data_IF_008042801024
#
_entry.id   IF_008042801024
#
_cell.length_a   1.000
_cell.length_b   1.000
_cell.length_c   1.000
_cell.angle_alpha   90.00
_cell.angle_beta   90.00
_cell.angle_gamma   90.00
#
_symmetry.space_group_name_H-M   'P 1'
#
loop_
_entity.id
_entity.type
_entity.pdbx_description
1 polymer ?
#
# COMPACT_ATOMS: atom_id res chain seq x y z
N UNK A 1 14.70 18.78 -11.54
CA UNK A 1 14.98 17.86 -12.57
C UNK A 1 13.81 17.51 -13.45
N UNK A 2 14.33 17.32 -14.73
CA UNK A 2 13.01 16.43 -15.52
C UNK A 2 12.96 15.43 -15.22
N UNK A 3 11.34 14.86 -15.10
CA UNK A 3 10.95 13.57 -15.37
C UNK A 3 11.50 12.38 -16.20
N UNK A 4 11.52 11.11 -15.86
CA UNK A 4 11.33 10.26 -16.91
C UNK A 4 9.86 9.90 -17.13
N UNK A 5 9.85 10.50 -18.39
CA UNK A 5 9.11 10.26 -19.38
C UNK A 5 7.51 9.60 -18.64
N UNK A 6 6.15 10.89 -18.39
CA UNK A 6 5.06 10.82 -17.74
C UNK A 6 4.26 9.58 -18.06
N UNK A 7 4.54 8.16 -17.59
CA UNK A 7 3.42 7.78 -17.55
C UNK A 7 2.60 7.84 -16.08
N UNK A 8 1.18 8.69 -16.13
CA UNK A 8 0.58 9.28 -15.29
C UNK A 8 0.61 8.10 -14.21
N UNK A 9 0.50 8.14 -13.43
CA UNK A 9 0.58 6.66 -12.09
C UNK A 9 -0.84 7.03 -11.79
N UNK A 10 -1.69 5.98 -11.51
CA UNK A 10 -2.98 5.56 -11.14
C UNK A 10 -3.36 5.88 -10.12
N UNK A 11 -4.52 6.50 -9.60
CA UNK A 11 -4.62 7.09 -8.30
C UNK A 11 -5.71 5.70 -7.94
N UNK A 12 -5.39 5.34 -7.03
CA UNK A 12 -6.55 4.91 -5.86
C UNK A 12 -7.01 4.49 -5.10
N UNK A 13 -8.12 4.04 -4.22
CA UNK A 13 -8.52 4.11 -2.87
C UNK A 13 -8.16 3.01 -2.19
N UNK A 14 -7.33 2.80 -1.39
CA UNK A 14 -7.13 1.43 -0.94
C UNK A 14 -7.56 1.71 0.83
N UNK A 15 -8.36 0.24 0.28
CA UNK A 15 -8.87 0.06 2.16
C UNK A 15 -7.66 -0.79 2.88
N UNK A 16 -7.30 -0.34 3.89
CA UNK A 16 -6.11 -1.24 4.83
C UNK A 16 -6.49 -1.44 6.34
N UNK A 17 -5.98 -2.47 6.61
CA UNK A 17 -6.68 -2.90 7.86
C UNK A 17 -5.80 -2.21 9.28
N UNK A 18 -6.54 -1.57 10.27
CA UNK A 18 -5.61 -0.91 11.15
C UNK A 18 -4.61 -2.02 11.44
N UNK A 19 -4.66 -2.87 11.75
CA UNK A 19 -3.03 -3.87 12.65
C UNK A 19 -2.15 -3.72 11.63
N UNK A 20 -2.04 -3.67 10.42
CA UNK A 20 -1.45 -3.43 9.44
C UNK A 20 -0.76 -1.57 9.52
N UNK A 21 -1.33 -0.95 10.34
CA UNK A 21 -0.70 0.23 9.89
C UNK A 21 0.45 0.98 11.09
N UNK A 22 0.44 0.68 12.14
CA UNK A 22 1.72 0.53 12.88
C UNK A 22 2.96 0.22 12.43
N UNK A 23 3.05 -1.24 11.73
CA UNK A 23 4.36 -1.28 10.79
C UNK A 23 4.65 -0.22 9.41
N UNK A 24 3.56 -0.16 9.35
CA UNK A 24 3.31 0.64 7.88
C UNK A 24 3.98 1.96 8.23
N UNK A 25 3.34 2.90 9.46
CA UNK A 25 3.78 3.71 10.19
C UNK A 25 5.39 4.27 10.26
N UNK A 26 5.89 3.29 10.77
CA UNK A 26 7.08 3.32 11.43
C UNK A 26 8.61 2.47 10.26
N UNK A 27 7.63 2.47 9.10
CA UNK A 27 8.35 2.24 7.85
C UNK A 27 8.95 0.89 7.92
N UNK A 28 8.42 -0.01 8.55
CA UNK A 28 9.19 -1.46 9.07
C UNK A 28 8.60 -2.15 8.07
N UNK A 29 6.92 -2.13 7.49
CA UNK A 29 6.45 -2.78 6.77
C UNK A 29 6.77 -2.31 5.23
N UNK A 30 7.74 -2.66 4.45
CA UNK A 30 7.82 -2.20 3.21
C UNK A 30 7.29 -2.85 1.81
N UNK A 31 6.21 -3.87 1.88
CA UNK A 31 5.71 -4.66 1.25
C UNK A 31 4.13 -4.62 1.33
N UNK A 32 3.49 -4.08 0.36
CA UNK A 32 1.96 -4.82 0.90
C UNK A 32 1.59 -5.73 -0.17
N UNK A 33 0.96 -6.78 0.31
CA UNK A 33 0.76 -8.08 -0.29
C UNK A 33 -0.90 -8.15 -0.56
N UNK A 34 -1.28 -8.46 -2.40
CA UNK A 34 -2.80 -8.75 -2.32
C UNK A 34 -2.55 -9.83 -3.89
N UNK A 35 -4.27 -10.38 -3.42
CA UNK A 35 -4.40 -11.59 -4.41
C UNK A 35 -4.55 -10.84 -6.12
N UNK A 36 -5.09 -9.56 -5.83
CA UNK A 36 -5.02 -8.81 -7.08
C UNK A 36 -4.59 -7.52 -7.03
N UNK A 37 -4.20 -6.95 -8.00
CA UNK A 37 -3.47 -5.84 -8.40
C UNK A 37 -3.41 -5.23 -9.63
N UNK A 38 -3.13 -3.73 -9.89
CA UNK A 38 -3.26 -3.31 -11.14
C UNK A 38 -1.49 -3.52 -11.16
N UNK A 39 -1.27 -3.37 -12.38
CA UNK A 39 0.60 -4.48 -12.86
C UNK A 39 1.03 -2.71 -13.19
N UNK A 40 0.99 -1.96 -12.22
CA UNK A 40 1.30 -0.50 -12.94
C UNK A 40 2.27 0.28 -11.20
N UNK A 41 2.96 1.23 -11.32
CA UNK A 41 2.92 2.31 -10.06
C UNK A 41 1.72 2.86 -9.66
N UNK A 42 1.11 3.10 -8.59
CA UNK A 42 0.29 3.94 -8.03
C UNK A 42 0.09 4.75 -7.10
N UNK A 43 -0.29 5.84 -7.13
CA UNK A 43 -0.78 6.49 -5.45
C UNK A 43 -2.13 6.13 -4.98
N UNK A 44 -1.72 5.71 -3.65
CA UNK A 44 -3.04 4.74 -3.05
C UNK A 44 -2.99 6.05 -1.80
N UNK A 45 -4.34 6.61 -1.76
CA UNK A 45 -4.84 6.98 -0.96
C UNK A 45 -5.57 6.16 0.36
N UNK A 46 -4.95 6.04 1.32
CA UNK A 46 -5.36 5.26 2.67
C UNK A 46 -6.31 5.65 3.07
N UNK A 47 -7.50 4.43 3.17
CA UNK A 47 -8.60 4.32 3.88
C UNK A 47 -8.98 3.15 4.91
N UNK A 48 -8.82 3.67 6.15
CA UNK A 48 -8.29 2.95 7.56
C UNK A 48 -9.89 2.22 7.88
N UNK A 49 -9.49 1.11 7.87
CA UNK A 49 -11.11 0.07 8.29
C UNK A 49 -11.07 0.02 9.51
N UNK A 50 -12.44 -1.03 10.08
CA UNK A 50 -12.37 -1.28 11.24
C UNK A 50 -13.17 0.43 12.03
N UNK A 51 -12.23 0.84 13.11
CA UNK A 51 -13.13 1.82 14.12
C UNK A 51 -12.41 3.05 13.92
N UNK A 52 -11.82 3.19 12.84
CA UNK A 52 -11.12 4.86 12.44
C UNK A 52 -12.02 4.91 11.43
N UNK A 53 -12.43 4.39 10.47
CA UNK A 53 -13.50 4.66 9.12
C UNK A 53 -12.71 5.81 8.66
N UNK A 54 -11.75 6.07 8.14
CA UNK A 54 -11.05 7.26 7.83
C UNK A 54 -10.08 6.94 6.72
N UNK A 55 -9.80 8.19 5.51
CA UNK A 55 -8.51 8.43 4.76
C UNK A 55 -7.93 9.18 5.33
N UNK A 56 -6.54 8.75 5.69
CA UNK A 56 -5.21 9.12 6.77
C UNK A 56 -4.36 9.58 5.73
N UNK A 57 -3.91 9.54 4.56
CA UNK A 57 -2.91 9.70 3.90
C UNK A 57 -2.77 9.09 2.59
N UNK A 58 -1.45 9.42 1.91
CA UNK A 58 -0.89 8.74 0.68
C UNK A 58 -0.24 7.98 0.78
N UNK A 59 -0.02 6.93 0.37
CA UNK A 59 1.34 6.15 0.30
C UNK A 59 1.56 5.94 -1.23
N UNK A 60 3.03 6.09 -1.63
CA UNK A 60 3.30 5.15 -3.61
C UNK A 60 3.23 3.84 -3.30
N UNK A 61 3.37 3.62 -4.43
CA UNK A 61 3.08 2.39 -4.32
C UNK A 61 4.34 1.81 -5.97
N UNK A 62 5.15 0.63 -5.98
CA UNK A 62 6.05 0.50 -6.76
C UNK A 62 4.89 -0.20 -7.70
N UNK A 63 5.44 -0.88 -8.58
CA UNK A 63 4.89 -2.21 -9.30
C UNK A 63 4.93 -3.22 -8.95
N UNK A 64 4.12 -3.96 -9.20
CA UNK A 64 3.84 -5.17 -8.25
C UNK A 64 4.93 -6.36 -8.63
N UNK A 65 5.31 -6.91 -7.65
CA UNK A 65 6.39 -8.35 -8.06
C UNK A 65 5.48 -9.69 -7.86
N UNK A 66 5.34 -10.18 -9.18
CA UNK A 66 4.72 -11.54 -8.80
C UNK A 66 5.41 -12.51 -8.67
N UNK A 67 5.19 -12.76 -7.14
CA UNK A 67 6.27 -14.17 -6.47
C UNK A 67 5.72 -15.02 -7.07
N UNK A 68 5.54 -15.54 -7.87
CA UNK A 68 5.09 -17.13 -7.97
C UNK A 68 5.87 -17.16 -10.05
N UNK A 69 5.78 -15.61 -10.47
CA UNK A 69 6.90 -15.75 -11.24
C UNK A 69 8.17 -15.52 -11.11
N UNK A 70 8.57 -15.14 -9.97
CA UNK A 70 10.06 -14.71 -9.08
C UNK A 70 10.26 -15.77 -8.19
N UNK A 71 9.96 -16.37 -7.82
CA UNK A 71 10.02 -18.08 -7.23
C UNK A 71 11.65 -18.53 -7.10
N UNK A 72 11.85 -18.84 -8.44
CA UNK A 72 13.49 -19.51 -8.59
C UNK A 72 14.23 -18.31 -8.06
N UNK A 73 14.16 -16.93 -8.07
CA UNK A 73 15.09 -16.42 -7.37
C UNK A 73 15.62 -16.17 -6.50
N UNK A 74 14.83 -17.12 -5.37
CA UNK A 74 14.71 -16.94 -3.83
C UNK A 74 15.48 -18.64 -3.82
N UNK A 75 15.86 -19.31 -4.44
CA UNK A 75 16.43 -20.56 -4.05
C UNK A 75 17.57 -20.39 -3.08
N UNK A 76 18.71 -19.61 -3.62
CA UNK A 76 19.69 -19.63 -2.39
C UNK A 76 19.70 -19.40 -0.80
N UNK A 77 18.39 -18.60 -0.58
CA UNK A 77 17.96 -18.35 0.39
C UNK A 77 16.06 -18.83 1.11
N UNK A 78 16.97 -19.80 2.21
CA UNK A 78 15.48 -20.72 1.75
C UNK A 78 14.65 -20.61 2.92
N UNK A 79 15.08 -19.08 4.21
CA UNK A 79 13.89 -18.63 4.57
C UNK A 79 13.00 -18.13 3.85
N UNK A 80 13.72 -17.43 3.36
CA UNK A 80 12.87 -16.19 2.20
C UNK A 80 12.16 -16.79 0.70
N UNK A 81 12.64 -18.38 0.83
CA UNK A 81 11.75 -19.11 -0.42
C UNK A 81 10.37 -19.53 0.25
N UNK A 82 10.94 -20.20 1.64
CA UNK A 82 9.49 -20.61 2.45
C UNK A 82 8.58 -19.78 2.96
N UNK A 83 8.52 -18.37 2.80
CA UNK A 83 7.38 -17.37 3.03
C UNK A 83 6.97 -16.95 1.50
N UNK A 84 7.79 -16.95 0.70
CA UNK A 84 7.27 -16.65 -0.66
C UNK A 84 6.35 -18.13 -1.01
N UNK A 85 6.91 -18.89 -0.54
CA UNK A 85 5.90 -20.82 -1.12
C UNK A 85 4.53 -20.24 -0.37
N UNK A 86 4.74 -19.79 1.06
CA UNK A 86 3.26 -19.97 1.97
C UNK A 86 2.52 -18.56 1.55
N UNK A 87 2.72 -17.79 0.87
CA UNK A 87 2.17 -16.65 -0.05
C UNK A 87 1.47 -16.89 -1.55
N UNK A 88 2.21 -17.81 -1.77
CA UNK A 88 1.66 -18.32 -3.42
C UNK A 88 0.61 -19.36 -3.04
N UNK A 89 1.06 -20.30 -1.86
CA UNK A 89 0.03 -20.77 -1.21
C UNK A 89 -1.51 -20.52 -1.24
N UNK A 90 -1.42 -19.49 -0.28
CA UNK A 90 -2.33 -18.39 0.42
C UNK A 90 -2.97 -17.54 -1.14
N UNK A 91 -2.68 -17.31 -1.96
CA UNK A 91 -2.94 -16.65 -3.28
C UNK A 91 -2.51 -15.29 -3.34
N UNK A 92 -1.69 -14.73 -2.08
CA UNK A 92 -1.49 -13.27 -1.79
C UNK A 92 0.09 -13.31 -2.79
N UNK A 93 -0.02 -13.03 -3.97
CA UNK A 93 0.73 -13.45 -4.75
C UNK A 93 1.66 -12.06 -5.34
N UNK A 94 0.73 -11.07 -5.33
CA UNK A 94 1.13 -9.88 -5.58
C UNK A 94 2.04 -9.06 -4.51
N UNK A 95 3.59 -9.12 -4.38
CA UNK A 95 4.10 -8.16 -3.73
C UNK A 95 4.29 -6.63 -3.91
N UNK A 96 3.65 -5.60 -3.56
CA UNK A 96 3.73 -4.23 -3.62
C UNK A 96 4.52 -3.65 -3.06
N UNK A 97 5.56 -2.68 -3.94
CA UNK A 97 6.85 -2.07 -2.84
C UNK A 97 6.28 -1.07 -2.49
N UNK A 98 6.06 -0.20 -1.40
CA UNK A 98 5.86 0.79 -0.30
C UNK A 98 7.02 1.16 -0.33
N UNK A 99 6.65 2.82 -1.83
CA UNK A 99 7.84 4.07 -1.47
C UNK A 99 7.77 4.68 -0.87
N UNK A 100 6.82 5.53 -0.42
CA UNK A 100 6.46 6.45 0.84
C UNK A 100 5.65 5.92 1.50
N UNK A 101 5.06 7.55 2.64
CA UNK A 101 3.88 7.69 3.25
C UNK A 101 3.59 8.84 3.84
N UNK A 102 2.71 9.85 3.36
CA UNK A 102 2.90 11.02 3.49
C UNK A 102 1.34 10.99 4.22
N UNK A 103 0.78 11.94 5.38
CA UNK A 103 -0.52 11.82 6.25
C UNK A 103 -0.93 12.96 5.78
N UNK A 104 -2.05 12.94 6.15
CA UNK A 104 -3.10 14.37 6.00
C UNK A 104 -2.64 15.15 6.87
N UNK A 105 -3.00 16.19 6.91
CA UNK A 105 -2.89 17.24 8.32
C UNK A 105 -3.79 16.84 9.56
N UNK A 106 -5.06 16.60 8.43
CA UNK A 106 -6.64 16.38 8.95
C UNK A 106 -7.00 14.74 8.06
N UNK A 107 -7.18 14.08 8.77
CA UNK A 107 -7.48 12.67 8.48
C UNK A 107 -9.40 12.89 8.24
N UNK A 108 -9.09 12.72 6.71
CA UNK A 108 -10.96 12.55 6.39
C UNK A 108 -11.85 11.19 6.76
N UNK A 109 -12.78 11.53 7.47
CA UNK A 109 -13.79 10.74 8.47
C UNK A 109 -15.11 10.15 6.77
N UNK A 110 -15.21 8.91 7.18
CA UNK A 110 -16.19 8.27 6.27
C UNK A 110 -17.87 9.52 6.25
N UNK A 111 -18.00 9.80 7.52
CA UNK A 111 -18.65 10.78 7.54
C UNK A 111 -18.87 11.84 6.86
N UNK A 112 -17.19 12.73 7.02
CA UNK A 112 -17.21 13.85 6.30
C UNK A 112 -17.41 13.41 4.86
N UNK A 113 -16.83 12.05 4.35
CA UNK A 113 -16.87 11.91 2.55
C UNK A 113 -18.68 11.95 1.95
N UNK A 114 -19.19 10.98 3.54
CA UNK A 114 -20.66 10.92 2.98
C UNK A 114 -21.69 12.09 2.96
N UNK A 115 -21.18 13.63 3.72
CA UNK A 115 -21.72 15.07 3.48
C UNK A 115 -21.68 15.12 1.68
N UNK A 116 -20.29 15.01 1.39
CA UNK A 116 -20.20 15.20 0.04
C UNK A 116 -20.77 14.32 -1.15
N UNK A 117 -20.51 12.99 -0.91
CA UNK A 117 -20.99 12.09 -1.73
C UNK A 117 -21.79 11.08 -0.90
N UNK A 118 -23.00 11.49 -0.75
CA UNK A 118 -24.28 10.65 -0.05
C UNK A 118 -24.37 8.67 -0.40
N UNK A 119 -24.32 7.64 0.24
CA UNK A 119 -24.20 6.64 0.30
C UNK A 119 -22.66 6.21 0.03
N UNK A 120 -21.78 6.67 -0.37
CA UNK A 120 -20.48 6.09 -0.37
C UNK A 120 -20.44 5.22 0.88
N UNK A 121 -19.46 4.19 -0.30
CA UNK A 121 -19.12 2.94 -0.04
C UNK A 121 -17.42 2.55 0.42
N UNK A 122 -16.70 2.19 0.97
CA UNK A 122 -15.61 1.74 0.81
C UNK A 122 -15.29 0.75 -0.03
N UNK A 123 -14.32 1.01 -0.67
CA UNK A 123 -13.80 -0.50 -1.22
C UNK A 123 -13.68 -1.77 -0.50
N UNK A 124 -13.75 -3.30 -0.55
CA UNK A 124 -12.87 -4.40 0.18
C UNK A 124 -11.38 -3.88 -0.03
N UNK A 125 -11.76 -4.00 -1.04
CA UNK A 125 -9.98 -4.07 -1.67
C UNK A 125 -9.05 -2.81 -1.92
N UNK A 126 -9.49 -1.83 -3.33
CA UNK A 126 -9.18 -1.20 -3.86
C UNK A 126 -10.35 -0.74 -5.12
N UNK A 127 -10.42 0.62 -5.30
CA UNK A 127 -10.68 1.19 -6.56
C UNK A 127 -10.20 1.96 -7.17
N UNK A 128 -10.13 2.10 -8.54
CA UNK A 128 -9.50 3.29 -9.04
C UNK A 128 -10.32 4.68 -9.35
N UNK A 129 -9.39 5.97 -9.08
CA UNK A 129 -10.44 7.03 -8.51
C UNK A 129 -10.64 7.51 -9.92
N UNK A 130 -9.78 7.25 -11.15
CA UNK A 130 -10.08 8.21 -12.46
C UNK A 130 -11.98 7.58 -12.29
N UNK A 131 -12.62 6.56 -12.13
CA UNK A 131 -14.21 6.50 -12.40
C UNK A 131 -14.67 7.38 -11.47
N UNK A 132 -14.35 7.61 -10.08
CA UNK A 132 -14.90 8.38 -8.98
C UNK A 132 -14.12 10.24 -8.71
N UNK A 133 -14.41 10.84 -10.03
CA UNK A 133 -13.97 12.19 -9.93
C UNK A 133 -14.19 12.72 -8.19
N UNK A 134 -15.54 12.79 -8.15
CA UNK A 134 -15.84 13.77 -7.29
C UNK A 134 -14.86 13.67 -5.83
N UNK A 135 -14.84 12.18 -5.61
CA UNK A 135 -13.77 11.91 -4.68
C UNK A 135 -12.68 11.90 -4.62
N UNK A 136 -12.31 11.93 -6.00
CA UNK A 136 -10.59 12.00 -6.33
C UNK A 136 -10.30 13.38 -6.11
N UNK A 137 -11.58 14.22 -6.54
CA UNK A 137 -11.39 16.08 -5.84
C UNK A 137 -11.13 16.20 -4.67
N UNK A 138 -12.60 15.28 -4.05
CA UNK A 138 -12.13 15.84 -2.51
C UNK A 138 -10.81 15.46 -1.79
N UNK A 139 -10.19 14.13 -2.19
CA UNK A 139 -9.12 13.48 -1.67
C UNK A 139 -7.74 14.46 -1.81
N UNK A 140 -8.09 15.04 -3.36
CA UNK A 140 -6.75 16.12 -3.87
C UNK A 140 -6.53 17.17 -3.19
N UNK A 141 -7.68 18.00 -2.52
CA UNK A 141 -7.90 19.15 -1.60
C UNK A 141 -7.20 18.75 -0.52
N UNK A 142 -6.78 17.62 0.38
CA UNK A 142 -6.41 17.45 1.35
C UNK A 142 -5.42 17.60 1.34
N UNK A 143 -4.81 18.58 2.94
CA UNK A 143 -3.60 18.97 3.02
C UNK A 143 -2.57 17.98 3.57
N UNK A 144 -1.61 18.06 3.09
CA UNK A 144 -0.59 16.47 3.12
C UNK A 144 0.77 17.19 4.04
N UNK A 145 1.16 16.45 4.72
CA UNK A 145 2.53 16.27 5.58
C UNK A 145 3.68 15.99 4.72
N UNK A 146 4.83 16.34 5.48
CA UNK A 146 5.75 15.66 4.36
C UNK A 146 6.21 14.10 4.95
N UNK A 147 6.75 13.23 3.81
CA UNK A 147 6.91 12.17 3.78
C UNK A 147 7.53 11.31 5.22
N UNK A 148 7.11 10.97 5.73
CA UNK A 148 8.02 9.86 6.98
C UNK A 148 8.48 9.10 6.75
N UNK A 149 8.51 8.19 5.54
CA UNK A 149 9.92 7.64 4.94
C UNK A 149 9.76 7.67 3.47
N UNK A 150 11.19 7.45 2.81
CA UNK A 150 11.35 7.19 1.66
C UNK A 150 12.04 5.52 1.49
N UNK A 151 11.64 4.41 0.72
CA UNK A 151 12.30 2.97 0.38
C UNK A 151 12.50 3.00 -0.61
N UNK A 152 14.31 2.61 -0.69
CA UNK A 152 14.73 2.33 -1.34
C UNK A 152 14.70 0.52 -1.64
N UNK A 153 14.04 0.06 -2.75
CA UNK A 153 14.26 -1.43 -3.04
C UNK A 153 15.01 -2.09 -4.11
N UNK A 154 16.54 -1.31 -3.94
CA UNK A 154 17.62 -1.83 -4.07
C UNK A 154 17.86 -3.47 -3.85
N UNK A 155 17.46 -4.21 -3.42
CA UNK A 155 17.24 -5.54 -2.52
C UNK A 155 16.68 -6.66 -2.65
N UNK A 156 15.61 -7.16 -2.55
CA UNK A 156 14.37 -7.83 -2.81
C UNK A 156 14.59 -8.93 -0.90
N UNK A 157 15.82 -9.38 -1.11
CA UNK A 157 16.04 -10.26 -0.05
C UNK A 157 16.26 -9.97 1.61
N UNK A 158 16.67 -8.61 1.35
CA UNK A 158 17.12 -7.76 2.77
C UNK A 158 15.90 -6.83 3.23
N UNK A 159 14.71 -6.59 2.07
CA UNK A 159 13.40 -5.31 2.71
C UNK A 159 12.66 -6.29 3.03
N UNK A 160 12.82 -7.08 3.15
CA UNK A 160 11.82 -8.41 4.34
C UNK A 160 10.92 -8.91 3.96
N UNK A 161 10.88 -9.00 2.46
CA UNK A 161 10.19 -9.96 1.42
C UNK A 161 9.14 -11.00 2.32
N UNK A 162 7.98 -10.69 1.78
CA UNK A 162 7.16 -11.88 2.34
C UNK A 162 7.37 -12.19 3.96
N UNK A 163 8.03 -11.24 5.22
CA UNK A 163 7.61 -11.83 6.12
C UNK A 163 6.60 -10.79 6.48
N UNK A 164 5.22 -12.12 7.13
CA UNK A 164 4.43 -11.61 8.26
C UNK A 164 4.45 -10.67 9.48
N UNK A 165 3.06 -9.43 9.47
CA UNK A 165 2.85 -8.49 10.62
C UNK A 165 3.85 -8.67 11.72
N UNK A 166 3.55 -10.13 12.06
CA UNK A 166 3.92 -11.04 13.51
C UNK A 166 5.58 -10.91 13.41
N UNK A 167 5.93 -11.03 12.50
CA UNK A 167 7.52 -11.26 12.63
C UNK A 167 8.14 -10.02 11.91
N UNK A 168 7.67 -8.87 11.38
CA UNK A 168 7.96 -7.69 11.79
C UNK A 168 8.34 -7.00 12.98
N UNK A 169 7.08 -7.38 13.87
CA UNK A 169 7.04 -7.22 15.35
C UNK A 169 8.14 -7.50 15.69
N UNK A 170 8.52 -8.91 16.23
CA UNK A 170 9.54 -9.22 16.51
C UNK A 170 10.88 -9.02 16.68
N UNK A 171 11.27 -7.60 15.43
CA UNK A 171 12.64 -6.92 15.47
C UNK A 171 12.54 -5.75 15.47
N UNK A 172 11.81 -5.11 16.47
CA UNK A 172 11.50 -4.10 17.21
C UNK A 172 11.93 -4.57 18.59
N UNK A 173 12.11 -5.78 19.07
CA UNK A 173 12.81 -6.01 20.60
C UNK A 173 14.39 -6.31 20.47
#
# INVERSE_FOLDING_TARGET
MKNRRGAKMKDILLSFKAEYFRPLLYGIKKYEYRKRFCDEETIAYLYLRGKSKQVIGIMELGKPIRLDDTRDNYIDYPDTLKRVDEYIESNDINAIPIKSLSLFKNPLSLEDIRKEIPNFMPPQMYFVLDNHLKLKQLLEQQKVCEKLFYHEHNCIYYDNLAKSVSELKKTDE
#
